data_IF_953015336955
#
_entry.id   IF_953015336955
#
_cell.length_a   1.000
_cell.length_b   1.000
_cell.length_c   1.000
_cell.angle_alpha   90.00
_cell.angle_beta   90.00
_cell.angle_gamma   90.00
#
_symmetry.space_group_name_H-M   'P 1'
#
loop_
_entity.id
_entity.type
_entity.pdbx_description
1 polymer ?
#
# COMPACT_ATOMS: atom_id res chain seq x y z
N UNK A 1 41.44 -40.22 34.35
CA UNK A 1 40.62 -39.19 34.19
C UNK A 1 40.58 -39.10 32.42
N UNK A 2 39.58 -39.46 31.72
CA UNK A 2 38.92 -39.33 30.49
C UNK A 2 37.55 -39.04 30.42
N UNK A 3 37.20 -38.00 29.90
CA UNK A 3 36.21 -37.03 29.66
C UNK A 3 35.64 -37.40 28.51
N UNK A 4 34.05 -37.93 28.30
CA UNK A 4 33.68 -38.64 26.72
C UNK A 4 33.04 -37.50 26.73
N UNK A 5 33.33 -36.60 25.75
CA UNK A 5 32.26 -35.82 25.09
C UNK A 5 30.89 -36.05 24.34
N UNK A 6 29.84 -36.15 24.35
CA UNK A 6 28.41 -36.44 24.21
C UNK A 6 28.47 -35.39 23.13
N UNK A 7 28.87 -35.70 21.66
CA UNK A 7 28.01 -35.05 20.90
C UNK A 7 26.44 -34.71 20.33
N UNK A 8 26.45 -33.83 20.67
CA UNK A 8 24.47 -34.27 20.08
C UNK A 8 24.48 -33.76 18.51
N UNK A 9 24.14 -35.08 18.36
CA UNK A 9 23.15 -35.50 17.18
C UNK A 9 22.00 -34.70 17.18
N UNK A 10 21.91 -33.79 16.04
CA UNK A 10 20.38 -33.00 15.93
C UNK A 10 19.46 -33.83 15.15
N UNK A 11 18.37 -34.42 15.71
CA UNK A 11 17.95 -35.03 15.40
C UNK A 11 16.84 -34.31 14.95
N UNK A 12 16.35 -34.02 13.45
CA UNK A 12 15.45 -33.82 12.63
C UNK A 12 13.86 -34.50 12.88
N UNK A 13 13.31 -33.67 12.95
CA UNK A 13 11.84 -34.34 13.05
C UNK A 13 10.76 -33.84 11.64
N UNK A 14 10.22 -35.09 10.86
CA UNK A 14 9.47 -34.65 9.78
C UNK A 14 8.23 -33.23 9.82
N UNK A 15 8.03 -32.95 9.01
CA UNK A 15 7.24 -31.86 9.19
C UNK A 15 5.89 -31.98 8.72
N UNK A 16 5.23 -33.54 8.78
CA UNK A 16 4.22 -34.00 8.29
C UNK A 16 3.54 -34.10 9.46
N UNK A 17 4.71 -35.81 9.95
CA UNK A 17 4.03 -36.72 10.97
C UNK A 17 4.16 -36.75 12.24
N UNK A 18 5.96 -35.53 12.35
CA UNK A 18 6.56 -35.56 13.44
C UNK A 18 7.50 -36.31 13.69
N UNK A 19 6.99 -37.77 13.12
CA UNK A 19 8.29 -38.89 13.16
C UNK A 19 9.70 -38.48 13.61
N UNK A 20 10.19 -38.73 14.22
CA UNK A 20 12.22 -38.44 14.01
C UNK A 20 12.76 -39.10 12.76
N UNK A 21 13.82 -38.13 12.40
CA UNK A 21 14.72 -38.31 11.49
C UNK A 21 15.72 -38.96 11.43
N UNK A 22 16.31 -40.49 11.21
CA UNK A 22 17.98 -40.39 11.60
C UNK A 22 19.25 -39.92 10.93
N UNK A 23 19.81 -38.86 12.02
CA UNK A 23 20.99 -38.31 11.65
C UNK A 23 22.10 -38.25 10.33
N UNK A 24 21.64 -39.76 9.92
CA UNK A 24 22.90 -40.00 8.87
C UNK A 24 22.03 -39.88 7.51
N UNK A 25 20.34 -39.14 7.36
CA UNK A 25 19.65 -39.28 6.27
C UNK A 25 20.11 -37.50 5.81
N UNK A 26 20.74 -36.88 6.41
CA UNK A 26 20.52 -35.59 6.17
C UNK A 26 21.74 -34.93 5.57
N UNK A 27 22.70 -36.19 5.26
CA UNK A 27 23.84 -36.15 4.28
C UNK A 27 24.14 -36.19 3.31
N UNK A 28 22.86 -38.05 2.80
CA UNK A 28 23.39 -38.78 1.85
C UNK A 28 21.49 -38.58 1.01
N UNK A 29 21.57 -38.89 0.12
CA UNK A 29 20.44 -39.01 -0.91
C UNK A 29 19.39 -39.52 -0.77
N UNK A 30 19.56 -40.85 0.26
CA UNK A 30 18.67 -41.53 0.88
C UNK A 30 17.41 -41.09 1.55
N UNK A 31 17.98 -39.40 2.40
CA UNK A 31 16.97 -38.57 3.48
C UNK A 31 15.82 -37.98 2.93
N UNK A 32 15.98 -37.77 1.73
CA UNK A 32 15.00 -36.67 0.90
C UNK A 32 13.54 -37.25 1.33
N UNK A 33 13.18 -38.56 2.04
CA UNK A 33 11.94 -38.80 1.94
C UNK A 33 11.61 -39.53 3.52
N UNK A 34 10.55 -39.19 4.29
CA UNK A 34 10.45 -39.49 5.64
C UNK A 34 10.10 -40.97 5.46
N UNK A 35 10.51 -42.11 6.13
CA UNK A 35 10.11 -43.70 6.39
C UNK A 35 9.37 -43.83 6.66
N UNK A 36 8.41 -42.89 7.64
CA UNK A 36 7.38 -43.32 8.65
C UNK A 36 6.18 -42.74 7.48
N UNK A 37 5.79 -42.02 6.43
CA UNK A 37 4.49 -41.44 5.83
C UNK A 37 5.51 -41.37 4.71
N UNK A 38 6.09 -40.98 4.06
CA UNK A 38 6.78 -40.88 2.34
C UNK A 38 6.76 -39.39 2.45
N UNK A 39 6.79 -38.76 2.81
CA UNK A 39 6.59 -36.80 2.91
C UNK A 39 8.01 -36.71 2.61
N UNK A 40 8.40 -35.66 0.97
CA UNK A 40 9.37 -35.32 0.88
C UNK A 40 9.85 -34.54 2.02
N UNK A 41 11.42 -34.45 2.45
CA UNK A 41 11.98 -33.29 3.22
C UNK A 41 12.56 -32.43 2.01
N UNK A 42 12.15 -31.11 2.25
CA UNK A 42 12.93 -29.61 1.54
C UNK A 42 13.89 -29.70 2.51
N UNK A 43 14.96 -30.05 2.62
CA UNK A 43 16.27 -29.35 3.05
C UNK A 43 16.70 -28.18 2.16
N UNK A 44 17.12 -27.30 3.13
CA UNK A 44 17.38 -25.97 2.84
C UNK A 44 18.49 -26.28 2.93
N UNK A 45 19.42 -26.31 2.13
CA UNK A 45 20.62 -26.28 2.50
C UNK A 45 21.25 -25.63 3.13
N UNK A 46 22.21 -25.59 3.94
CA UNK A 46 22.77 -24.52 5.14
C UNK A 46 23.24 -23.38 4.33
N UNK A 47 23.54 -23.01 3.29
CA UNK A 47 24.17 -21.82 2.27
C UNK A 47 23.20 -20.95 2.44
N UNK A 48 21.77 -21.75 2.29
CA UNK A 48 20.17 -20.71 1.86
C UNK A 48 19.88 -20.47 3.14
N UNK A 49 20.21 -20.51 4.75
CA UNK A 49 19.92 -20.36 6.02
C UNK A 49 20.20 -19.11 5.92
N UNK A 50 19.83 -17.83 5.91
CA UNK A 50 19.90 -16.16 6.55
C UNK A 50 21.01 -16.62 8.05
N UNK A 51 21.93 -16.47 7.89
CA UNK A 51 22.86 -16.19 8.79
C UNK A 51 22.71 -14.91 9.40
N UNK A 52 22.77 -14.63 10.81
CA UNK A 52 22.28 -13.38 11.63
C UNK A 52 24.14 -12.79 11.50
N UNK A 53 24.43 -11.65 10.80
CA UNK A 53 25.07 -10.85 10.12
C UNK A 53 26.26 -10.26 11.08
N UNK A 54 27.22 -10.66 10.90
CA UNK A 54 28.17 -9.86 11.40
C UNK A 54 29.24 -9.09 9.98
N UNK A 55 29.72 -8.15 10.59
CA UNK A 55 29.83 -7.08 9.56
C UNK A 55 31.12 -7.26 8.60
N UNK A 56 31.63 -6.96 7.94
CA UNK A 56 32.42 -7.39 6.79
C UNK A 56 34.00 -7.73 6.77
N UNK A 57 34.41 -8.08 6.49
CA UNK A 57 36.05 -8.94 6.29
C UNK A 57 35.97 -9.81 4.96
N UNK A 58 36.82 -9.09 3.88
CA UNK A 58 37.66 -10.09 3.11
C UNK A 58 37.47 -11.25 2.10
N UNK A 59 36.88 -10.52 0.68
CA UNK A 59 36.51 -10.94 -0.18
C UNK A 59 37.92 -12.14 -0.88
N UNK A 60 37.48 -13.51 -0.74
CA UNK A 60 38.13 -14.33 -1.14
C UNK A 60 37.41 -14.82 -2.90
N UNK A 61 38.51 -14.84 -3.79
CA UNK A 61 37.71 -15.06 -5.23
C UNK A 61 37.47 -16.65 -5.43
N UNK A 62 35.94 -16.35 -5.79
CA UNK A 62 35.73 -18.12 -6.16
C UNK A 62 35.04 -17.82 -7.29
N UNK A 63 35.48 -18.70 -8.15
CA UNK A 63 34.86 -18.95 -9.95
C UNK A 63 33.72 -18.09 -10.44
N UNK A 64 33.67 -17.19 -11.23
CA UNK A 64 33.06 -17.25 -12.33
C UNK A 64 31.72 -17.04 -12.63
N UNK A 65 30.76 -16.89 -11.83
CA UNK A 65 29.33 -16.84 -12.16
C UNK A 65 29.26 -15.30 -11.08
N UNK A 66 29.03 -14.36 -11.16
CA UNK A 66 28.08 -13.45 -10.70
C UNK A 66 26.79 -14.19 -10.11
N UNK A 67 26.58 -14.29 -8.60
CA UNK A 67 25.82 -14.86 -8.08
C UNK A 67 24.29 -13.63 -8.72
N UNK A 68 23.71 -14.43 -8.82
CA UNK A 68 22.52 -13.67 -9.63
C UNK A 68 22.08 -12.53 -8.18
N UNK A 69 21.39 -11.85 -8.20
CA UNK A 69 21.39 -10.34 -7.42
C UNK A 69 20.11 -10.86 -6.63
N UNK A 70 20.49 -11.24 -5.23
CA UNK A 70 19.24 -11.50 -4.30
C UNK A 70 18.69 -10.71 -4.63
N UNK A 71 17.41 -11.28 -4.04
CA UNK A 71 15.54 -10.34 -4.14
C UNK A 71 16.29 -9.14 -2.91
N UNK A 72 16.33 -8.01 -3.37
CA UNK A 72 16.47 -6.80 -2.38
C UNK A 72 15.80 -6.60 -1.93
N UNK A 73 15.88 -7.08 -0.66
CA UNK A 73 14.74 -6.50 0.83
C UNK A 73 14.24 -5.32 0.59
N UNK A 74 12.59 -4.72 0.14
CA UNK A 74 12.29 -4.10 0.42
C UNK A 74 12.27 -2.99 1.30
N UNK A 75 13.19 -1.70 0.67
CA UNK A 75 13.72 -0.75 1.60
C UNK A 75 11.93 -0.02 1.90
N UNK A 76 11.73 -0.30 2.65
CA UNK A 76 10.52 0.47 3.22
C UNK A 76 10.99 1.72 4.12
N UNK A 77 11.77 2.18 3.82
CA UNK A 77 12.15 3.63 4.46
C UNK A 77 12.26 4.58 3.56
N UNK A 78 12.53 4.34 2.34
CA UNK A 78 12.75 4.92 1.16
C UNK A 78 11.47 4.71 0.33
N UNK A 79 10.79 3.88 0.24
CA UNK A 79 9.51 3.48 0.41
C UNK A 79 8.48 4.73 0.63
N UNK A 80 8.39 4.54 1.87
CA UNK A 80 7.49 5.70 2.86
C UNK A 80 8.17 7.08 2.60
N UNK A 81 9.30 7.40 2.48
CA UNK A 81 9.68 8.87 2.12
C UNK A 81 9.33 9.17 0.71
N UNK A 82 9.22 8.41 -0.15
CA UNK A 82 8.61 9.07 -1.64
C UNK A 82 7.16 8.91 -1.55
N UNK A 83 6.52 8.31 -0.58
CA UNK A 83 5.13 7.98 -0.28
C UNK A 83 4.74 9.28 -0.15
N UNK A 84 5.56 9.70 0.89
CA UNK A 84 5.03 10.86 1.78
C UNK A 84 5.42 12.42 1.09
N UNK A 85 6.31 12.36 0.02
CA UNK A 85 6.51 13.68 -0.73
C UNK A 85 5.29 13.41 -1.79
N UNK A 86 5.01 12.53 -2.31
CA UNK A 86 4.08 12.88 -3.27
C UNK A 86 2.71 12.74 -2.88
N UNK A 87 2.30 12.54 -1.67
CA UNK A 87 1.09 12.70 -0.48
C UNK A 87 0.92 14.18 0.02
N UNK A 88 2.37 14.47 0.28
CA UNK A 88 2.50 16.02 0.03
C UNK A 88 2.07 16.68 -0.51
N UNK A 89 2.24 16.81 -1.85
CA UNK A 89 2.43 17.51 -2.91
C UNK A 89 0.83 17.68 -3.21
N UNK A 90 0.70 16.07 -3.59
CA UNK A 90 -0.65 15.66 -3.73
C UNK A 90 -1.81 16.56 -2.51
N UNK A 91 -1.75 16.88 -1.26
CA UNK A 91 -2.87 17.07 -0.57
C UNK A 91 -2.32 18.70 -0.60
N UNK A 92 -0.81 20.00 -1.19
CA UNK A 92 -0.98 21.24 -1.29
C UNK A 92 -1.75 21.88 -2.79
N UNK A 93 -2.08 20.15 -4.05
CA UNK A 93 -2.45 20.46 -4.93
C UNK A 93 -3.89 20.46 -4.60
N UNK A 94 -4.38 19.23 -3.85
CA UNK A 94 -5.88 19.98 -3.34
C UNK A 94 -6.57 20.81 -2.76
N UNK A 95 -5.80 21.16 -1.96
CA UNK A 95 -6.21 22.68 -1.28
C UNK A 95 -6.31 23.54 -2.42
N UNK A 96 -5.25 23.45 -3.19
CA UNK A 96 -5.10 25.09 -3.74
C UNK A 96 -6.12 24.92 -5.34
N UNK A 97 -6.85 23.47 -5.71
CA UNK A 97 -7.93 23.23 -6.16
C UNK A 97 -9.38 23.36 -5.33
N UNK A 98 -9.48 23.52 -3.90
CA UNK A 98 -10.12 24.17 -3.47
C UNK A 98 -10.40 25.36 -3.68
N UNK A 99 -9.33 26.32 -3.71
CA UNK A 99 -9.49 27.67 -3.60
C UNK A 99 -9.93 27.95 -5.10
N UNK A 100 -9.10 27.24 -6.69
CA UNK A 100 -9.72 28.04 -8.08
C UNK A 100 -10.90 26.82 -8.18
N UNK A 101 -11.94 27.41 -8.08
CA UNK A 101 -13.03 26.35 -8.68
C UNK A 101 -12.98 25.94 -10.08
N UNK A 102 -11.55 26.23 -10.79
CA UNK A 102 -11.66 25.99 -12.07
C UNK A 102 -11.32 24.34 -12.54
N UNK A 103 -10.32 23.94 -11.39
CA UNK A 103 -10.10 22.76 -11.51
C UNK A 103 -10.56 21.04 -11.08
N UNK A 104 -11.80 21.14 -10.97
CA UNK A 104 -12.83 19.98 -10.47
C UNK A 104 -12.28 18.64 -11.15
N UNK A 105 -12.03 18.58 -12.22
CA UNK A 105 -11.83 17.48 -13.24
C UNK A 105 -10.16 16.98 -13.23
N UNK A 106 -9.36 18.08 -12.98
CA UNK A 106 -8.01 18.36 -12.50
C UNK A 106 -7.52 17.57 -11.35
N UNK A 107 -8.42 18.28 -11.05
CA UNK A 107 -8.33 17.55 -9.42
C UNK A 107 -8.69 16.14 -8.82
N UNK A 108 -9.76 15.81 -9.49
CA UNK A 108 -9.98 14.13 -9.97
C UNK A 108 -8.86 13.09 -10.60
N UNK A 109 -8.43 13.66 -11.56
CA UNK A 109 -7.22 13.04 -12.23
C UNK A 109 -6.32 13.09 -11.35
N UNK A 110 -5.77 14.22 -10.65
CA UNK A 110 -4.58 13.72 -9.67
C UNK A 110 -4.69 13.06 -8.84
N UNK A 111 -6.22 13.16 -7.79
CA UNK A 111 -5.89 12.27 -6.91
C UNK A 111 -5.75 10.87 -6.76
N UNK A 112 -6.83 10.71 -8.23
CA UNK A 112 -6.63 9.47 -8.54
C UNK A 112 -5.12 8.57 -9.43
N UNK A 113 -4.15 9.43 -9.97
CA UNK A 113 -3.40 9.31 -10.53
C UNK A 113 -2.04 9.70 -9.76
N UNK A 114 -2.27 9.96 -8.68
CA UNK A 114 -1.39 9.77 -6.96
C UNK A 114 -0.53 8.37 -6.73
N UNK A 115 -1.31 7.65 -7.08
CA UNK A 115 -1.46 6.17 -6.59
C UNK A 115 -0.05 5.25 -7.54
N UNK A 116 -0.42 5.95 -8.65
CA UNK A 116 0.45 5.36 -10.08
C UNK A 116 1.81 6.24 -9.73
N UNK A 117 1.53 7.70 -9.76
CA UNK A 117 2.88 8.19 -9.76
C UNK A 117 3.75 7.84 -8.47
N UNK A 118 3.27 7.49 -7.75
CA UNK A 118 4.36 6.86 -6.19
C UNK A 118 4.64 6.11 -6.48
N UNK A 119 3.79 5.18 -7.12
CA UNK A 119 4.79 3.85 -7.58
C UNK A 119 5.87 4.19 -9.08
N UNK A 120 5.79 4.96 -9.72
CA UNK A 120 6.49 5.21 -10.78
C UNK A 120 7.54 5.95 -10.26
N UNK A 121 7.63 6.79 -9.14
CA UNK A 121 8.77 7.45 -8.75
C UNK A 121 9.19 6.18 -7.93
N UNK A 122 9.12 5.43 -7.06
CA UNK A 122 9.83 4.25 -6.53
C UNK A 122 10.73 3.19 -7.33
N UNK A 123 9.62 3.40 -8.81
CA UNK A 123 10.40 2.58 -9.42
C UNK A 123 11.42 3.17 -10.12
N UNK A 124 11.31 4.83 -10.37
CA UNK A 124 12.54 5.64 -11.08
C UNK A 124 13.97 5.24 -10.49
N UNK A 125 13.91 5.03 -9.05
CA UNK A 125 14.31 5.24 -7.76
C UNK A 125 15.65 4.48 -7.35
N UNK A 126 14.94 3.46 -7.65
CA UNK A 126 15.30 2.05 -7.85
C UNK A 126 15.01 0.57 -9.00
N UNK A 127 15.31 0.71 -10.16
CA UNK A 127 14.90 0.05 -11.41
C UNK A 127 15.49 -1.36 -11.04
N UNK A 128 16.29 -1.77 -10.06
CA UNK A 128 16.88 -2.92 -9.68
C UNK A 128 16.42 -4.00 -8.74
N UNK A 129 14.75 -3.58 -8.14
CA UNK A 129 14.01 -4.39 -7.20
C UNK A 129 13.23 -5.11 -7.54
N UNK A 130 13.83 -6.24 -7.40
CA UNK A 130 12.73 -7.59 -8.30
C UNK A 130 11.47 -7.58 -7.11
N UNK A 131 10.57 -6.76 -8.49
CA UNK A 131 9.09 -6.17 -7.77
C UNK A 131 8.28 -7.37 -8.31
N UNK A 132 7.45 -7.95 -7.56
CA UNK A 132 6.48 -8.87 -7.85
C UNK A 132 5.17 -7.95 -7.51
N UNK A 133 3.63 -8.92 -7.98
CA UNK A 133 2.75 -8.07 -8.34
C UNK A 133 2.25 -7.69 -6.52
N UNK A 134 2.57 -8.87 -5.84
CA UNK A 134 2.11 -8.83 -4.40
C UNK A 134 2.86 -7.49 -3.67
N UNK A 135 4.00 -7.12 -3.78
CA UNK A 135 4.84 -6.03 -3.53
C UNK A 135 4.49 -4.90 -3.72
N UNK A 136 3.99 -4.63 -5.39
CA UNK A 136 3.48 -3.43 -5.61
C UNK A 136 2.11 -3.08 -4.83
N UNK A 137 1.47 -4.09 -4.89
CA UNK A 137 -0.04 -3.82 -4.23
C UNK A 137 0.45 -3.65 -2.65
N UNK A 138 0.89 -3.89 -1.72
CA UNK A 138 1.40 -3.53 -0.72
C UNK A 138 2.18 -2.16 -0.55
N UNK A 139 2.90 -1.86 -1.63
CA UNK A 139 3.02 -0.41 -2.01
C UNK A 139 2.14 0.62 -1.85
N UNK A 140 1.38 0.20 -3.00
CA UNK A 140 0.24 0.97 -3.40
C UNK A 140 -0.80 0.93 -2.30
N UNK A 141 -1.16 -0.02 -1.29
CA UNK A 141 -1.79 0.13 -0.17
C UNK A 141 -1.27 1.58 1.11
N UNK A 142 0.24 0.97 1.13
CA UNK A 142 0.58 2.32 1.89
C UNK A 142 0.87 3.47 1.69
N UNK A 143 1.19 3.65 0.12
CA UNK A 143 0.69 5.33 -0.11
C UNK A 143 -0.52 5.82 -0.33
N UNK A 144 -1.68 5.15 -0.79
CA UNK A 144 -2.71 5.23 -0.69
C UNK A 144 -3.29 5.74 0.28
N UNK A 145 -3.10 4.90 1.71
CA UNK A 145 -3.29 5.46 3.29
C UNK A 145 -2.34 6.68 3.53
N UNK A 146 -1.37 6.97 3.19
CA UNK A 146 -0.65 8.07 3.19
C UNK A 146 -1.51 9.50 2.77
N UNK A 147 -1.62 9.10 1.43
CA UNK A 147 -2.36 9.94 0.65
C UNK A 147 -3.65 10.81 1.10
N UNK A 148 -4.24 9.33 1.60
CA UNK A 148 -5.60 10.07 2.42
C UNK A 148 -5.25 10.52 3.84
N UNK A 149 -4.67 10.10 3.83
CA UNK A 149 -4.61 10.84 5.67
C UNK A 149 -4.04 12.26 5.28
N UNK A 150 -2.68 12.40 4.51
CA UNK A 150 -2.06 13.81 3.59
C UNK A 150 -3.26 14.92 3.72
N UNK A 151 -4.37 14.51 2.89
CA UNK A 151 -6.02 14.93 2.10
C UNK A 151 -6.63 15.58 3.25
N UNK A 152 -6.76 14.32 3.84
CA UNK A 152 -8.18 14.80 5.06
C UNK A 152 -7.14 16.08 6.67
N UNK A 153 -5.99 15.60 6.66
CA UNK A 153 -5.22 16.87 7.17
C UNK A 153 -5.13 18.41 6.76
N UNK A 154 -4.48 17.90 5.29
CA UNK A 154 -4.51 19.05 4.64
C UNK A 154 -6.16 20.37 4.22
N UNK A 155 -7.44 19.67 4.40
CA UNK A 155 -8.51 19.89 4.48
C UNK A 155 -9.04 20.76 5.54
N UNK A 156 -8.86 19.89 6.82
CA UNK A 156 -8.78 19.98 8.52
C UNK A 156 -8.14 21.20 8.54
N UNK A 157 -6.69 21.10 8.56
CA UNK A 157 -5.91 22.51 8.69
C UNK A 157 -6.00 23.58 7.53
N UNK A 158 -6.67 23.57 6.39
CA UNK A 158 -7.37 24.48 5.28
C UNK A 158 -8.61 25.28 6.11
N UNK A 159 -9.28 23.98 6.61
CA UNK A 159 -10.51 24.77 7.45
C UNK A 159 -10.38 25.39 8.71
N UNK A 160 -9.38 25.38 9.29
CA UNK A 160 -9.19 25.57 10.83
C UNK A 160 -8.44 27.44 10.59
N UNK A 161 -7.28 27.32 9.74
CA UNK A 161 -6.69 28.72 9.12
C UNK A 161 -7.74 29.29 8.60
N UNK A 162 -8.78 28.90 7.76
CA UNK A 162 -9.61 29.48 6.92
C UNK A 162 -10.45 30.62 8.08
N UNK A 163 -10.99 29.73 8.86
CA UNK A 163 -11.34 29.89 10.37
C UNK A 163 -10.89 31.00 11.33
N UNK A 164 -9.70 30.96 12.11
CA UNK A 164 -9.26 31.49 12.91
C UNK A 164 -8.15 32.69 12.14
N UNK A 165 -7.60 31.82 10.96
CA UNK A 165 -6.50 32.88 10.56
C UNK A 165 -6.78 34.02 9.49
N UNK A 166 -7.41 33.74 8.52
CA UNK A 166 -8.19 34.28 7.37
C UNK A 166 -9.36 35.44 7.65
N UNK A 167 -9.90 35.27 8.56
CA UNK A 167 -11.27 35.48 8.82
C UNK A 167 -12.10 35.63 7.61
N UNK A 168 -11.69 34.64 6.81
CA UNK A 168 -12.93 34.58 5.16
C UNK A 168 -13.67 33.55 5.47
N UNK A 169 -14.48 33.78 6.38
CA UNK A 169 -15.42 32.56 6.62
C UNK A 169 -17.00 33.15 5.72
N UNK A 170 -16.78 34.30 5.45
CA UNK A 170 -17.60 34.30 4.26
C UNK A 170 -17.84 33.72 2.82
N UNK A 171 -16.75 34.04 2.56
CA UNK A 171 -16.07 33.12 0.98
C UNK A 171 -16.05 31.73 1.16
N UNK A 172 -15.83 31.17 2.22
CA UNK A 172 -15.86 29.61 2.35
C UNK A 172 -17.26 29.17 2.70
N UNK A 173 -17.91 29.82 3.78
CA UNK A 173 -19.32 29.52 3.80
C UNK A 173 -20.27 29.81 2.34
N UNK A 174 -19.70 30.86 1.65
CA UNK A 174 -20.36 30.96 0.39
C UNK A 174 -20.49 29.59 -0.48
N UNK A 175 -19.16 29.22 -0.56
CA UNK A 175 -18.32 28.03 -1.38
C UNK A 175 -19.76 26.76 -0.80
N UNK A 176 -19.21 26.72 0.14
CA UNK A 176 -19.74 25.42 1.04
C UNK A 176 -21.03 25.45 0.84
N UNK A 177 -22.42 26.75 1.28
CA UNK A 177 -23.46 27.19 0.65
C UNK A 177 -23.57 26.78 -1.07
N UNK A 178 -23.05 26.65 -1.70
CA UNK A 178 -23.25 26.67 -3.06
C UNK A 178 -23.21 24.91 -3.07
N UNK A 179 -22.09 24.43 -3.05
CA UNK A 179 -21.92 22.72 -2.54
C UNK A 179 -23.30 21.95 -2.59
N UNK A 180 -23.97 22.97 -1.16
CA UNK A 180 -24.82 21.83 -0.46
C UNK A 180 -26.11 22.43 -1.30
N UNK A 181 -26.01 23.54 -1.80
CA UNK A 181 -27.24 23.84 -2.97
C UNK A 181 -27.18 23.02 -3.82
N UNK A 182 -26.28 22.51 -4.86
CA UNK A 182 -26.35 21.95 -6.06
C UNK A 182 -26.60 20.65 -5.48
N UNK A 183 -26.06 20.06 -4.37
CA UNK A 183 -26.51 18.72 -3.87
C UNK A 183 -28.25 18.86 -3.79
N UNK A 184 -28.79 19.92 -3.25
CA UNK A 184 -29.93 19.40 -3.01
C UNK A 184 -30.65 19.39 -4.12
N UNK A 185 -30.33 20.37 -5.47
CA UNK A 185 -30.95 20.13 -6.18
C UNK A 185 -30.75 18.60 -6.95
N UNK A 186 -29.82 18.55 -7.03
CA UNK A 186 -29.28 16.75 -7.56
C UNK A 186 -30.66 15.85 -6.55
N UNK A 187 -30.35 15.51 -5.27
CA UNK A 187 -31.09 15.17 -4.29
C UNK A 187 -32.81 15.13 -4.84
N UNK A 188 -33.15 16.33 -4.75
CA UNK A 188 -34.47 16.73 -5.51
C UNK A 188 -35.19 15.86 -6.99
N UNK A 189 -34.15 16.11 -7.38
CA UNK A 189 -34.18 15.30 -9.45
C UNK A 189 -34.23 13.77 -8.84
N UNK A 190 -33.27 13.35 -7.81
CA UNK A 190 -33.55 11.68 -7.99
C UNK A 190 -34.36 11.20 -7.08
N UNK A 191 -35.18 12.28 -6.24
CA UNK A 191 -36.48 11.60 -5.60
C UNK A 191 -37.70 12.23 -6.21
N UNK A 192 -37.70 13.01 -6.96
CA UNK A 192 -38.87 13.18 -8.12
C UNK A 192 -39.30 11.96 -8.72
N UNK A 193 -37.87 11.54 -9.58
CA UNK A 193 -37.59 10.08 -10.24
C UNK A 193 -38.25 8.61 -9.78
N UNK A 194 -37.95 8.41 -8.64
CA UNK A 194 -38.40 7.81 -7.70
C UNK A 194 -39.82 8.09 -7.21
N UNK A 195 -40.24 8.72 -7.62
CA UNK A 195 -42.20 9.50 -7.36
C UNK A 195 -42.32 9.40 -5.64
N UNK A 196 -41.19 9.90 -4.76
CA UNK A 196 -41.57 9.93 -3.08
C UNK A 196 -42.54 10.96 -3.12
N UNK A 197 -43.14 10.69 -1.73
CA UNK A 197 -44.19 11.88 -1.64
C UNK A 197 -43.69 13.16 -0.87
N UNK A 198 -44.56 14.27 -1.35
CA UNK A 198 -43.40 15.59 -0.88
C UNK A 198 -43.37 15.76 0.75
N UNK A 199 -44.16 14.90 1.39
CA UNK A 199 -43.72 15.18 2.54
C UNK A 199 -42.37 14.02 3.51
N UNK A 200 -42.20 13.10 2.38
CA UNK A 200 -40.55 12.90 2.63
C UNK A 200 -39.79 13.33 1.96
N UNK A 201 -40.08 13.67 1.11
CA UNK A 201 -39.05 14.75 0.32
C UNK A 201 -38.67 16.29 1.31
N UNK A 202 -39.75 17.17 1.87
CA UNK A 202 -39.31 18.18 2.68
C UNK A 202 -38.48 17.60 4.13
N UNK A 203 -38.95 16.77 4.82
CA UNK A 203 -38.39 16.05 5.94
C UNK A 203 -36.92 15.24 5.61
N UNK A 204 -36.64 14.72 4.66
CA UNK A 204 -35.15 14.40 3.84
C UNK A 204 -34.43 15.89 4.09
N UNK A 205 -34.83 16.81 3.29
CA UNK A 205 -34.48 17.61 2.88
C UNK A 205 -34.23 18.59 4.32
N UNK A 206 -35.00 18.67 4.97
CA UNK A 206 -34.56 19.02 6.57
C UNK A 206 -33.84 18.24 7.54
N UNK A 207 -33.77 17.19 7.06
CA UNK A 207 -32.79 16.49 8.29
C UNK A 207 -30.73 16.63 7.29
N UNK A 208 -30.97 16.51 6.26
CA UNK A 208 -30.13 16.95 5.57
C UNK A 208 -29.15 18.14 5.59
N UNK A 209 -29.62 19.29 5.81
CA UNK A 209 -29.87 20.52 6.61
C UNK A 209 -29.37 20.60 7.87
N UNK A 210 -29.18 19.46 8.79
CA UNK A 210 -28.52 19.42 10.25
C UNK A 210 -27.11 19.47 10.11
N UNK A 211 -26.49 20.22 10.76
CA UNK A 211 -25.42 20.15 11.13
C UNK A 211 -24.40 19.01 11.30
N UNK A 212 -25.48 18.06 12.06
CA UNK A 212 -24.91 16.88 12.30
C UNK A 212 -24.85 15.88 11.20
N UNK A 213 -25.63 15.62 10.51
CA UNK A 213 -25.97 15.04 9.30
C UNK A 213 -25.17 15.30 8.31
N UNK A 214 -25.11 16.69 8.31
CA UNK A 214 -23.89 17.22 7.03
C UNK A 214 -22.52 16.98 7.78
N UNK A 215 -21.83 16.66 8.76
CA UNK A 215 -21.05 16.36 8.89
C UNK A 215 -20.56 14.43 8.93
N UNK A 216 -21.84 14.20 9.03
CA UNK A 216 -22.03 12.64 9.09
C UNK A 216 -21.29 12.38 7.22
N UNK A 217 -22.39 12.77 6.38
CA UNK A 217 -21.98 13.44 5.07
C UNK A 217 -20.87 12.99 4.35
N UNK A 218 -19.94 14.19 5.25
CA UNK A 218 -18.31 14.22 4.78
C UNK A 218 -17.59 13.60 5.12
N UNK A 219 -17.70 12.92 6.52
CA UNK A 219 -17.14 11.74 7.26
C UNK A 219 -16.81 10.42 6.01
N UNK A 220 -18.29 10.25 5.64
CA UNK A 220 -19.08 9.32 4.76
C UNK A 220 -18.25 9.21 3.50
N UNK A 221 -18.49 10.46 3.04
CA UNK A 221 -18.26 10.48 1.57
C UNK A 221 -16.11 10.27 1.49
N UNK A 222 -15.92 11.52 2.52
CA UNK A 222 -14.20 11.35 2.57
C UNK A 222 -13.79 9.98 2.82
N UNK A 223 -14.24 8.79 3.27
CA UNK A 223 -14.36 7.44 3.62
C UNK A 223 -14.47 6.42 2.97
N UNK A 224 -15.00 6.76 1.84
CA UNK A 224 -15.46 6.29 0.81
C UNK A 224 -14.82 6.53 -0.72
N UNK A 225 -14.16 7.66 -1.20
CA UNK A 225 -13.08 8.39 -1.03
C UNK A 225 -11.96 7.88 -1.26
N UNK A 226 -11.43 7.58 0.11
CA UNK A 226 -10.61 7.24 0.70
C UNK A 226 -10.44 5.70 0.35
N UNK A 227 -11.41 4.97 0.55
CA UNK A 227 -11.72 3.43 0.21
C UNK A 227 -11.18 3.28 -1.24
N UNK A 228 -11.63 3.82 -2.40
CA UNK A 228 -11.51 4.48 -3.75
C UNK A 228 -10.22 4.46 -4.16
N UNK A 229 -9.73 5.90 -3.69
CA UNK A 229 -8.07 5.90 -3.48
C UNK A 229 -7.21 4.49 -3.65
N UNK A 230 -7.56 3.91 -1.67
CA UNK A 230 -6.83 3.03 -1.71
C UNK A 230 -6.76 2.09 -2.28
N UNK A 231 -7.62 1.35 -3.28
CA UNK A 231 -8.05 0.35 -4.03
C UNK A 231 -7.48 0.22 -5.29
N UNK A 232 -7.74 1.71 -5.84
CA UNK A 232 -7.25 2.09 -6.68
C UNK A 232 -4.96 2.33 -6.78
N UNK A 233 -5.04 2.43 -5.29
CA UNK A 233 -3.64 2.42 -5.25
C UNK A 233 -2.90 1.12 -4.94
N UNK A 234 -3.90 0.39 -4.80
CA UNK A 234 -3.43 -1.13 -4.60
C UNK A 234 -3.07 -2.19 -5.95
N UNK A 235 -4.47 -1.48 -6.70
CA UNK A 235 -4.48 -2.35 -8.00
C UNK A 235 -3.44 -1.84 -8.85
N UNK A 236 -3.54 -0.47 -8.99
CA UNK A 236 -2.25 0.40 -10.20
C UNK A 236 -1.07 -0.36 -9.78
N UNK A 237 -0.34 -0.43 -8.08
CA UNK A 237 0.52 -0.79 -7.80
C UNK A 237 0.94 -2.49 -7.57
N UNK A 238 -0.08 -2.98 -7.93
CA UNK A 238 0.20 -4.71 -8.05
C UNK A 238 -0.08 -4.62 -9.59
N UNK A 239 -0.49 -3.79 -10.64
CA UNK A 239 -0.61 -3.71 -12.12
C UNK A 239 1.36 -3.38 -12.45
N UNK A 240 1.88 -2.58 -11.57
CA UNK A 240 2.77 -1.67 -12.04
C UNK A 240 4.05 -2.73 -11.62
N UNK A 241 3.86 -3.51 -10.38
CA UNK A 241 4.69 -4.53 -10.06
C UNK A 241 5.07 -5.80 -11.43
N UNK A 242 3.60 -6.01 -11.84
CA UNK A 242 3.92 -7.06 -12.75
C UNK A 242 4.73 -6.67 -14.09
N UNK A 243 4.41 -5.73 -14.43
CA UNK A 243 4.79 -5.06 -15.58
C UNK A 243 6.22 -5.01 -14.95
N UNK A 244 6.72 -4.55 -13.95
CA UNK A 244 8.41 -4.15 -13.55
C UNK A 244 8.93 -5.98 -13.91
N UNK A 245 8.30 -6.83 -13.26
CA UNK A 245 8.68 -7.95 -13.30
C UNK A 245 8.80 -9.04 -14.55
N UNK A 246 8.33 -8.65 -15.69
CA UNK A 246 8.62 -8.66 -17.05
C UNK A 246 9.22 -7.75 -17.39
N UNK A 247 9.67 -6.82 -17.67
CA UNK A 247 10.87 -6.20 -18.06
C UNK A 247 11.93 -6.37 -17.44
N UNK A 248 12.18 -6.95 -16.39
CA UNK A 248 13.69 -7.42 -15.88
C UNK A 248 13.71 -9.17 -16.00
N UNK A 249 12.45 -9.58 -16.55
CA UNK A 249 12.79 -10.68 -17.06
C UNK A 249 13.76 -10.82 -18.67
N UNK A 250 12.92 -9.91 -19.55
CA UNK A 250 13.65 -9.29 -20.78
C UNK A 250 15.15 -8.98 -20.54
N UNK A 251 15.31 -8.65 -20.06
CA UNK A 251 16.75 -7.27 -19.49
C UNK A 251 17.54 -8.57 -18.84
N UNK A 252 17.39 -10.07 -18.58
CA UNK A 252 18.20 -10.80 -17.98
C UNK A 252 18.43 -11.53 -19.78
N UNK A 253 17.33 -11.55 -20.68
CA UNK A 253 17.79 -12.46 -22.03
C UNK A 253 18.50 -11.75 -22.50
N UNK A 254 18.85 -10.19 -22.74
CA UNK A 254 19.87 -9.48 -23.51
C UNK A 254 21.25 -9.43 -22.88
#
# INVERSE_FOLDING_TARGET
MSTSQSGLQMVGTCHRCGGELAAHAVTDESGLFCPHCGAPQILLPEYMRPEPVPEPLAVTPTTGTIPPPLPQAIDWRNALICGGAVALVAAVLTVLGVISSFASLINFVWVVSGGVATVAVYQKRRPDALMNGRVGARIGLTAGLMLIVAIGLALATSGVVARFGLHRMASFDAQVAESVQTMQVQMQASMEEQKQSRDVQEKVIGMVNSPEVRAGIAVVYLGLLGAIVVLLGMGGGAFAGMLGARRQGVRRLL
#
